data_IF_644779941256
#
_entry.id   IF_644779941256
#
_cell.length_a   1.000
_cell.length_b   1.000
_cell.length_c   1.000
_cell.angle_alpha   90.00
_cell.angle_beta   90.00
_cell.angle_gamma   90.00
#
_symmetry.space_group_name_H-M   'P 1'
#
loop_
_entity.id
_entity.type
_entity.pdbx_description
1 polymer ?
#
# COMPACT_ATOMS: atom_id res chain seq x y z
N UNK A 1 -17.10 23.17 69.69
CA UNK A 1 -18.24 24.80 69.56
C UNK A 1 -18.82 24.05 68.27
N UNK A 2 -20.15 23.30 67.37
CA UNK A 2 -21.28 23.64 67.44
C UNK A 2 -21.77 23.89 66.28
N UNK A 3 -22.29 23.17 65.83
CA UNK A 3 -23.16 23.42 64.15
C UNK A 3 -24.74 23.96 64.59
N UNK A 4 -24.88 25.12 63.45
CA UNK A 4 -25.65 25.39 62.90
C UNK A 4 -26.66 25.14 61.53
N UNK A 5 -27.39 24.28 61.10
CA UNK A 5 -27.84 24.21 59.79
C UNK A 5 -29.15 25.08 59.37
N UNK A 6 -28.92 25.72 58.31
CA UNK A 6 -30.27 26.39 58.43
C UNK A 6 -30.57 26.37 56.41
N UNK A 7 -31.80 25.69 56.11
CA UNK A 7 -32.30 26.25 54.71
C UNK A 7 -33.14 26.52 54.65
N UNK A 8 -32.94 27.22 53.54
CA UNK A 8 -33.85 28.41 53.06
C UNK A 8 -34.29 27.89 51.27
N UNK A 9 -35.46 27.26 50.81
CA UNK A 9 -35.57 27.06 49.64
C UNK A 9 -36.03 28.15 48.79
N UNK A 10 -35.61 28.41 47.78
CA UNK A 10 -36.09 28.93 46.13
C UNK A 10 -35.89 28.10 45.00
N UNK A 11 -37.37 27.40 45.24
CA UNK A 11 -37.73 26.89 43.75
C UNK A 11 -37.95 27.87 42.36
N UNK A 12 -37.30 27.95 41.72
CA UNK A 12 -37.55 28.38 40.44
C UNK A 12 -37.31 27.17 39.20
N UNK A 13 -38.40 26.87 39.05
CA UNK A 13 -38.68 25.78 37.39
C UNK A 13 -38.51 26.63 36.63
N UNK A 14 -38.09 26.30 35.52
CA UNK A 14 -38.03 26.66 34.10
C UNK A 14 -37.70 25.96 32.96
N UNK A 15 -38.52 24.95 33.07
CA UNK A 15 -37.94 24.25 31.39
C UNK A 15 -37.52 24.62 30.44
N UNK A 16 -36.59 24.21 29.81
CA UNK A 16 -36.28 23.88 27.95
C UNK A 16 -36.05 22.39 27.64
N UNK A 17 -36.56 22.36 26.84
CA UNK A 17 -36.28 20.97 26.13
C UNK A 17 -34.93 20.25 25.11
N UNK A 18 -34.64 20.04 25.22
CA UNK A 18 -33.66 19.55 24.15
C UNK A 18 -32.92 17.65 24.11
N UNK A 19 -33.15 17.63 23.27
CA UNK A 19 -33.27 15.95 22.79
C UNK A 19 -32.48 15.01 23.27
N UNK A 20 -33.00 13.90 23.59
CA UNK A 20 -32.67 12.89 23.84
C UNK A 20 -31.97 12.22 22.47
N UNK A 21 -30.53 11.77 22.85
CA UNK A 21 -29.90 11.21 21.26
C UNK A 21 -28.73 10.78 21.95
N UNK A 22 -27.89 10.26 23.24
CA UNK A 22 -26.40 9.42 23.15
C UNK A 22 -26.34 8.58 21.52
N UNK A 23 -25.43 9.34 20.87
CA UNK A 23 -24.85 8.93 19.82
C UNK A 23 -23.76 8.50 20.58
N UNK A 24 -23.57 6.90 20.47
CA UNK A 24 -22.54 6.33 20.67
C UNK A 24 -21.66 6.67 19.17
N UNK A 25 -20.53 6.68 19.10
CA UNK A 25 -19.70 7.12 18.21
C UNK A 25 -19.51 5.03 17.48
N UNK A 26 -20.34 4.99 16.81
CA UNK A 26 -19.84 3.71 16.03
C UNK A 26 -18.95 3.66 14.84
N UNK A 27 -18.09 3.16 15.53
CA UNK A 27 -16.43 2.93 14.62
C UNK A 27 -17.15 2.04 13.48
N UNK A 28 -17.26 2.60 12.24
CA UNK A 28 -17.38 2.20 11.18
C UNK A 28 -15.85 1.32 11.01
N UNK A 29 -15.83 0.21 11.54
CA UNK A 29 -14.70 -0.62 10.75
C UNK A 29 -14.48 -0.50 8.91
N UNK A 30 -14.01 0.51 8.70
CA UNK A 30 -13.91 0.30 6.83
C UNK A 30 -13.02 -0.88 6.84
N UNK A 31 -13.65 -1.66 6.23
CA UNK A 31 -13.74 -3.09 6.14
C UNK A 31 -13.23 -3.05 3.99
N UNK A 32 -11.52 -2.39 4.53
CA UNK A 32 -10.78 -2.61 3.43
C UNK A 32 -10.73 -4.05 2.50
N UNK A 33 -11.67 -3.79 1.73
CA UNK A 33 -11.64 -5.03 0.70
C UNK A 33 -10.55 -4.76 -0.27
N UNK A 34 -9.32 -5.40 -0.08
CA UNK A 34 -8.05 -5.57 -0.93
C UNK A 34 -8.45 -6.04 -2.15
N UNK A 35 -9.11 -5.74 -3.67
CA UNK A 35 -8.94 -6.67 -4.85
C UNK A 35 -8.22 -7.28 -5.00
N UNK A 36 -7.89 -8.80 -4.70
CA UNK A 36 -6.59 -9.25 -5.71
C UNK A 36 -6.94 -9.27 -7.26
N UNK A 37 -5.79 -8.85 -8.23
CA UNK A 37 -5.95 -9.09 -9.29
C UNK A 37 -5.85 -9.95 -9.89
N UNK A 38 -6.88 -10.56 -10.80
CA UNK A 38 -6.70 -11.99 -11.18
C UNK A 38 -5.01 -12.24 -11.62
N UNK A 39 -4.60 -13.22 -11.67
CA UNK A 39 -3.46 -14.23 -12.09
C UNK A 39 -4.12 -14.75 -13.56
N UNK A 40 -3.35 -14.03 -14.74
CA UNK A 40 -3.47 -15.15 -16.11
C UNK A 40 -2.40 -15.84 -16.31
N UNK A 41 -2.39 -16.99 -15.81
CA UNK A 41 -1.38 -17.81 -16.39
C UNK A 41 -0.48 -18.20 -17.75
N UNK A 42 -1.72 -17.81 -18.60
CA UNK A 42 -1.56 -17.90 -20.00
C UNK A 42 -0.67 -16.72 -20.80
N UNK A 43 -0.44 -15.43 -20.23
CA UNK A 43 -0.25 -14.30 -20.58
C UNK A 43 1.56 -14.85 -20.41
N UNK A 44 2.34 -14.10 -21.46
CA UNK A 44 3.40 -14.37 -21.59
C UNK A 44 3.88 -13.08 -20.46
N UNK A 45 5.28 -13.41 -19.81
CA UNK A 45 5.70 -12.32 -18.66
C UNK A 45 6.33 -11.42 -19.75
N UNK A 46 5.78 -10.04 -19.02
CA UNK A 46 6.18 -8.55 -20.03
C UNK A 46 7.46 -7.86 -19.12
N UNK A 47 7.81 -8.50 -17.50
CA UNK A 47 8.64 -7.90 -16.79
C UNK A 47 8.94 -8.58 -15.21
N UNK A 48 10.16 -8.42 -15.14
CA UNK A 48 10.82 -9.09 -13.65
C UNK A 48 11.10 -8.34 -12.58
N UNK A 49 11.02 -8.22 -11.25
CA UNK A 49 11.51 -8.07 -10.59
C UNK A 49 12.52 -8.71 -9.50
N UNK A 50 13.68 -8.12 -9.15
CA UNK A 50 14.61 -9.48 -8.73
C UNK A 50 14.99 -8.22 -7.10
N UNK A 51 14.94 -9.27 -6.42
CA UNK A 51 14.84 -9.38 -4.40
C UNK A 51 15.93 -10.07 -4.26
N UNK A 52 17.43 -9.46 -4.19
CA UNK A 52 18.35 -10.27 -3.86
C UNK A 52 19.06 -10.98 -5.03
N UNK A 53 18.81 -12.26 -4.77
CA UNK A 53 18.87 -13.57 -5.82
C UNK A 53 17.86 -14.18 -5.98
N UNK A 54 16.63 -13.67 -5.41
CA UNK A 54 15.25 -13.83 -6.12
C UNK A 54 14.86 -13.00 -6.87
N UNK A 55 14.62 -13.90 -8.03
CA UNK A 55 13.86 -13.11 -9.91
C UNK A 55 12.95 -13.31 -10.24
N UNK A 56 11.50 -12.67 -9.90
CA UNK A 56 10.01 -12.99 -10.06
C UNK A 56 9.79 -12.93 -11.43
N UNK A 57 9.16 -13.30 -12.33
CA UNK A 57 8.95 -12.74 -13.70
C UNK A 57 7.59 -12.94 -13.58
N UNK A 58 6.62 -11.37 -14.23
CA UNK A 58 5.41 -11.16 -13.43
C UNK A 58 4.55 -11.07 -14.76
N UNK A 59 3.55 -11.02 -15.14
CA UNK A 59 2.40 -10.22 -16.31
C UNK A 59 2.27 -8.85 -15.33
N UNK A 60 2.48 -7.84 -15.72
CA UNK A 60 2.47 -6.47 -15.40
C UNK A 60 1.30 -5.92 -16.57
N UNK A 61 0.24 -5.49 -15.64
CA UNK A 61 -0.52 -3.94 -16.29
C UNK A 61 -0.11 -2.73 -15.97
N UNK A 62 0.24 -1.92 -16.92
CA UNK A 62 0.70 -0.59 -16.70
C UNK A 62 -0.52 -0.08 -16.82
N UNK A 63 -0.64 1.56 -15.98
CA UNK A 63 -1.79 2.44 -15.69
C UNK A 63 -0.62 3.88 -16.04
N UNK A 64 -1.55 4.44 -16.64
CA UNK A 64 -1.65 6.07 -16.40
C UNK A 64 -2.54 6.77 -15.33
N UNK A 65 -1.67 7.10 -14.42
CA UNK A 65 -2.24 7.17 -13.22
C UNK A 65 -2.82 8.90 -13.16
N UNK A 66 -2.40 9.42 -13.66
CA UNK A 66 -2.75 10.65 -14.11
C UNK A 66 -1.45 11.57 -13.64
N UNK A 67 -1.41 12.96 -14.25
CA UNK A 67 0.02 14.10 -13.56
C UNK A 67 1.51 13.35 -14.46
N UNK A 68 1.33 12.40 -15.20
CA UNK A 68 2.49 12.14 -16.27
C UNK A 68 3.12 10.55 -14.80
N UNK A 69 2.24 10.58 -14.13
CA UNK A 69 2.89 9.37 -13.36
C UNK A 69 2.15 8.18 -14.30
N UNK A 70 3.04 7.14 -13.45
CA UNK A 70 3.23 5.87 -13.84
C UNK A 70 2.51 4.82 -12.95
N UNK A 71 1.99 3.87 -13.34
CA UNK A 71 2.01 2.57 -12.20
C UNK A 71 2.00 1.20 -12.95
N UNK A 72 2.85 0.01 -12.25
CA UNK A 72 2.75 -0.82 -13.16
C UNK A 72 2.67 -2.21 -12.04
N UNK A 73 1.64 -2.89 -11.78
CA UNK A 73 0.93 -3.93 -11.18
C UNK A 73 0.92 -5.11 -11.61
N UNK A 74 2.08 -6.19 -11.38
CA UNK A 74 2.46 -7.13 -11.55
C UNK A 74 1.94 -8.75 -10.66
N UNK A 75 1.94 -9.69 -11.75
CA UNK A 75 1.25 -10.73 -11.30
C UNK A 75 1.73 -11.58 -11.29
N UNK A 76 2.36 -12.87 -10.26
CA UNK A 76 2.94 -14.26 -11.00
C UNK A 76 2.89 -15.47 -10.10
N UNK A 77 4.37 -15.87 -9.97
CA UNK A 77 4.11 -17.07 -9.20
C UNK A 77 5.56 -17.06 -8.82
N UNK A 78 5.53 -17.81 -7.40
CA UNK A 78 7.29 -18.00 -7.09
C UNK A 78 7.42 -19.60 -7.45
N UNK A 79 8.82 -19.65 -8.35
CA UNK A 79 9.13 -20.46 -8.68
C UNK A 79 9.67 -21.81 -8.07
N UNK A 80 9.98 -21.20 -6.63
CA UNK A 80 10.31 -22.10 -6.02
C UNK A 80 8.82 -23.01 -4.51
N UNK A 81 7.97 -21.89 -4.17
CA UNK A 81 7.11 -22.47 -3.15
C UNK A 81 5.62 -22.28 -4.03
N UNK A 82 5.74 -21.79 -5.29
CA UNK A 82 4.23 -21.55 -5.96
C UNK A 82 3.47 -20.91 -5.58
N UNK A 83 4.37 -19.99 -4.45
CA UNK A 83 3.01 -18.82 -3.86
C UNK A 83 3.01 -17.78 -5.62
N UNK A 84 1.56 -17.17 -5.24
CA UNK A 84 1.34 -16.27 -5.70
C UNK A 84 2.25 -14.92 -5.26
N UNK A 85 2.92 -14.00 -6.50
CA UNK A 85 3.41 -13.40 -6.00
C UNK A 85 2.81 -11.78 -6.76
N UNK A 86 2.79 -10.61 -5.87
CA UNK A 86 1.93 -9.60 -6.72
C UNK A 86 3.42 -8.36 -6.21
N UNK A 87 3.28 -7.23 -7.39
CA UNK A 87 4.71 -6.48 -7.27
C UNK A 87 3.99 -4.98 -7.49
N UNK A 88 4.34 -4.07 -6.84
CA UNK A 88 3.92 -2.88 -6.80
C UNK A 88 4.95 -1.60 -7.86
N UNK A 89 4.71 -1.17 -9.00
CA UNK A 89 6.11 -0.49 -9.03
C UNK A 89 5.49 1.08 -9.66
N UNK A 90 5.52 2.21 -8.73
CA UNK A 90 5.38 2.90 -8.82
C UNK A 90 6.22 4.22 -9.19
N UNK A 91 5.87 4.93 -10.53
CA UNK A 91 6.77 6.35 -11.11
C UNK A 91 6.05 7.62 -10.93
N UNK A 92 6.41 8.03 -9.47
CA UNK A 92 6.00 9.17 -9.23
C UNK A 92 6.95 10.47 -9.81
N UNK A 93 6.39 11.39 -9.51
CA UNK A 93 7.33 13.01 -9.40
C UNK A 93 7.11 13.04 -7.58
N UNK A 94 8.52 12.61 -7.10
CA UNK A 94 8.85 12.86 -5.96
C UNK A 94 9.29 11.83 -4.92
N UNK A 95 8.42 10.85 -4.84
CA UNK A 95 8.53 9.27 -4.25
C UNK A 95 8.00 8.26 -5.04
N UNK A 96 8.92 7.69 -5.54
CA UNK A 96 8.58 6.76 -6.40
C UNK A 96 8.33 4.93 -5.28
N UNK A 97 8.28 4.11 -5.94
CA UNK A 97 7.83 3.32 -4.67
C UNK A 97 7.76 2.00 -5.43
N UNK A 98 8.75 0.91 -4.79
CA UNK A 98 8.81 -0.71 -5.25
C UNK A 98 8.60 -1.32 -4.01
N UNK A 99 7.52 -2.14 -3.97
CA UNK A 99 7.12 -3.40 -3.38
C UNK A 99 7.01 -5.05 -4.01
N UNK A 100 6.94 -5.58 -3.47
CA UNK A 100 6.87 -7.19 -3.54
C UNK A 100 6.35 -7.85 -2.40
N UNK A 101 4.90 -8.90 -2.63
CA UNK A 101 4.32 -9.71 -1.94
C UNK A 101 4.45 -10.60 -2.60
N UNK A 102 5.06 -12.08 -1.47
CA UNK A 102 5.12 -13.08 -1.80
C UNK A 102 4.01 -13.74 -0.71
N UNK A 103 2.76 -14.84 -1.25
CA UNK A 103 2.14 -15.33 -0.32
C UNK A 103 1.36 -13.92 -0.14
N UNK A 104 0.96 -14.50 1.39
CA UNK A 104 0.02 -13.45 2.39
C UNK A 104 0.68 -12.94 3.63
N UNK A 105 2.24 -12.73 3.74
CA UNK A 105 2.96 -12.83 4.56
C UNK A 105 4.20 -11.94 4.64
N UNK A 106 4.73 -12.74 3.28
CA UNK A 106 6.06 -11.92 2.53
C UNK A 106 5.85 -10.76 1.91
N UNK A 107 6.54 -9.37 2.42
CA UNK A 107 6.95 -8.29 1.84
C UNK A 107 8.18 -7.84 1.44
N UNK A 108 8.73 -7.41 0.34
CA UNK A 108 9.95 -6.71 0.05
C UNK A 108 9.69 -5.66 -0.32
N UNK A 109 10.40 -4.36 0.41
CA UNK A 109 10.06 -2.96 0.07
C UNK A 109 11.28 -2.62 -0.14
N UNK A 110 11.32 -1.81 -1.25
CA UNK A 110 12.74 -0.67 -1.06
C UNK A 110 12.90 0.27 -0.37
N UNK A 111 14.03 0.00 0.20
CA UNK A 111 14.65 0.56 1.56
C UNK A 111 14.07 2.28 1.90
N UNK A 112 13.77 2.76 2.61
CA UNK A 112 13.50 4.41 2.93
C UNK A 112 14.82 4.93 3.20
N UNK A 113 16.27 4.44 3.23
CA UNK A 113 17.40 4.93 3.75
C UNK A 113 18.36 4.94 2.60
N UNK A 114 17.57 4.37 1.38
CA UNK A 114 18.36 4.85 -0.40
C UNK A 114 17.81 6.01 -0.52
N UNK A 115 17.85 6.43 -1.85
CA UNK A 115 17.22 7.12 -2.79
C UNK A 115 16.89 6.29 -3.89
N UNK A 116 15.58 5.82 -3.92
CA UNK A 116 14.62 4.90 -5.23
C UNK A 116 14.49 5.86 -6.36
N UNK A 117 15.19 5.26 -7.36
CA UNK A 117 15.37 6.11 -9.14
C UNK A 117 13.86 5.16 -9.74
N UNK A 118 13.02 5.23 -10.08
CA UNK A 118 12.50 4.88 -10.68
C UNK A 118 12.51 5.75 -12.57
N UNK A 119 13.28 5.12 -13.40
CA UNK A 119 12.93 5.27 -14.78
C UNK A 119 11.58 4.96 -15.36
N UNK A 120 11.15 5.88 -16.37
CA UNK A 120 10.14 5.94 -17.45
C UNK A 120 10.84 6.54 -18.83
N UNK A 121 11.05 5.50 -19.25
CA UNK A 121 11.70 5.92 -20.54
C UNK A 121 10.87 4.83 -21.98
N UNK A 122 10.16 5.49 -22.87
CA UNK A 122 9.73 5.10 -23.89
C UNK A 122 8.71 3.87 -23.12
N UNK A 123 8.35 2.79 -23.74
CA UNK A 123 7.37 1.79 -23.61
C UNK A 123 7.99 0.91 -21.83
N UNK A 124 8.70 1.51 -21.42
CA UNK A 124 9.71 0.69 -20.33
C UNK A 124 9.90 1.74 -19.28
N UNK A 125 9.81 0.42 -17.80
CA UNK A 125 9.74 1.17 -16.35
C UNK A 125 10.31 0.52 -16.17
N UNK A 126 12.04 1.07 -15.52
CA UNK A 126 12.90 0.42 -14.87
C UNK A 126 13.57 0.79 -13.48
N UNK A 127 14.24 0.32 -12.18
CA UNK A 127 14.74 0.74 -11.86
C UNK A 127 16.49 -0.21 -11.08
N UNK A 128 16.94 0.33 -10.97
CA UNK A 128 18.36 -0.46 -10.83
C UNK A 128 19.09 -0.38 -9.14
N UNK A 129 19.96 -1.23 -8.73
CA UNK A 129 20.49 -1.34 -7.43
C UNK A 129 19.72 -1.18 -6.43
N UNK A 130 18.51 -1.36 -6.72
CA UNK A 130 17.50 -1.06 -5.61
C UNK A 130 17.63 -1.72 -4.16
N UNK A 131 17.92 -1.44 -3.41
CA UNK A 131 18.26 -2.29 -1.56
C UNK A 131 16.47 -2.56 -1.41
N UNK A 132 16.85 -3.45 -0.96
CA UNK A 132 15.26 -4.19 -0.59
C UNK A 132 15.85 -4.50 0.98
N UNK A 133 14.67 -4.59 1.39
CA UNK A 133 14.01 -5.00 2.93
C UNK A 133 13.07 -5.69 2.68
N UNK A 134 13.10 -6.82 3.53
CA UNK A 134 12.28 -7.66 3.99
C UNK A 134 10.73 -6.61 5.10
N UNK A 135 9.98 -6.83 5.74
CA UNK A 135 9.11 -6.54 6.54
C UNK A 135 9.08 -5.30 6.79
N UNK A 136 9.52 -4.46 6.07
CA UNK A 136 9.60 -2.92 6.28
C UNK A 136 8.66 -2.08 6.92
N UNK A 137 8.91 -1.45 8.17
CA UNK A 137 7.82 -0.92 9.18
C UNK A 137 7.69 0.53 8.68
N UNK A 138 6.56 0.74 8.09
CA UNK A 138 6.64 2.41 7.56
C UNK A 138 7.01 3.25 8.69
N UNK A 139 6.39 3.01 9.61
CA UNK A 139 6.05 4.16 10.99
C UNK A 139 7.68 4.12 11.36
N UNK A 140 8.40 2.95 12.15
CA UNK A 140 9.80 2.85 12.62
C UNK A 140 11.10 3.20 11.68
N UNK A 141 10.45 2.51 10.31
CA UNK A 141 11.61 2.77 8.82
C UNK A 141 12.69 1.70 9.16
N UNK A 142 12.30 0.38 9.84
CA UNK A 142 13.13 -0.35 10.12
C UNK A 142 12.52 -1.68 9.04
N UNK A 143 13.20 -2.57 8.43
CA UNK A 143 13.31 -4.04 7.69
C UNK A 143 14.29 -4.94 7.74
N UNK A 144 14.15 -6.25 8.00
CA UNK A 144 15.58 -6.71 7.44
C UNK A 144 16.29 -6.62 5.70
N UNK A 145 17.38 -5.77 5.59
CA UNK A 145 17.88 -6.24 4.70
C UNK A 145 18.39 -7.42 3.96
N UNK A 146 17.84 -7.59 2.92
CA UNK A 146 17.78 -8.78 1.72
C UNK A 146 18.62 -8.28 0.64
N UNK A 147 19.07 -7.86 -0.18
CA UNK A 147 20.27 -7.36 -0.85
C UNK A 147 19.52 -6.32 -2.12
N UNK A 148 20.06 -6.27 -2.82
CA UNK A 148 20.28 -5.28 -3.57
C UNK A 148 19.37 -6.33 -5.03
N UNK A 149 18.77 -5.11 -5.90
CA UNK A 149 18.14 -6.02 -6.72
C UNK A 149 17.35 -4.70 -8.12
N UNK A 150 16.66 -4.63 -9.14
CA UNK A 150 16.34 -4.14 -9.74
C UNK A 150 14.78 -4.51 -10.26
N UNK A 151 14.56 -4.33 -11.02
CA UNK A 151 13.04 -4.21 -11.69
C UNK A 151 13.23 -3.46 -13.21
N UNK A 152 12.43 -4.46 -13.59
CA UNK A 152 12.33 -4.34 -15.06
C UNK A 152 10.57 -4.53 -15.60
N UNK A 153 9.83 -3.45 -16.34
CA UNK A 153 8.55 -4.03 -16.70
C UNK A 153 8.45 -2.99 -18.34
N UNK A 154 7.96 -4.13 -19.12
CA UNK A 154 7.39 -3.60 -20.97
C UNK A 154 6.44 -3.46 -20.47
N UNK A 155 5.90 -2.12 -21.12
CA UNK A 155 4.68 -1.39 -20.94
C UNK A 155 4.08 -0.92 -22.61
N UNK A 156 3.19 -2.06 -23.03
CA UNK A 156 3.14 -2.00 -24.43
C UNK A 156 1.91 -0.88 -24.63
N UNK A 157 0.98 -1.24 -23.60
CA UNK A 157 -0.25 -0.19 -23.10
C UNK A 157 -0.35 0.80 -22.01
N UNK A 158 -1.26 1.46 -21.76
CA UNK A 158 -1.93 1.58 -20.83
C UNK A 158 -3.00 2.05 -20.50
N UNK A 159 -3.46 0.97 -19.17
CA UNK A 159 -5.28 1.40 -18.46
C UNK A 159 -5.42 2.82 -17.88
N UNK A 160 -6.29 3.24 -18.25
CA UNK A 160 -6.80 4.68 -17.71
C UNK A 160 -7.01 4.63 -15.97
N UNK A 161 -6.79 3.65 -15.55
CA UNK A 161 -7.71 3.72 -14.11
C UNK A 161 -7.06 2.69 -13.68
N UNK A 162 -6.82 2.74 -12.13
CA UNK A 162 -6.18 1.71 -11.41
C UNK A 162 -7.55 0.46 -10.98
N UNK A 163 -7.24 -0.55 -10.57
CA UNK A 163 -8.15 -0.94 -10.08
C UNK A 163 -8.56 -0.88 -8.22
N UNK A 164 -9.55 -1.20 -7.90
CA UNK A 164 -10.21 -0.92 -7.29
C UNK A 164 -9.15 -1.10 -6.17
N UNK A 165 -8.77 -0.18 -4.71
CA UNK A 165 -7.66 -0.81 -3.37
C UNK A 165 -6.23 -0.43 -3.86
N UNK A 166 -5.96 -0.08 -5.08
CA UNK A 166 -4.67 0.60 -5.35
C UNK A 166 -4.53 2.31 -5.69
#
# INVERSE_FOLDING_TARGET
>A
MQAVRGIVVIATVLAAVACGGGVEPAVEAVESTTKTVPLDVTAPTNGWVQVGVETFDLVFTCYAAGAGDVVAIGVGTDSGSGQRVEALVQGFLGQPYLGVTVGSSTRYEASLEDPLEVYVYDDTISAGAVRWERDLDLESGGGEVVGFGAVFVECSSYENRLPEGY
#
